data_IF_847583620192
#
_entry.id   IF_847583620192
#
_cell.length_a   1.000
_cell.length_b   1.000
_cell.length_c   1.000
_cell.angle_alpha   90.00
_cell.angle_beta   90.00
_cell.angle_gamma   90.00
#
_symmetry.space_group_name_H-M   'P 1'
#
loop_
_entity.id
_entity.type
_entity.pdbx_description
1 polymer ?
#
# COMPACT_ATOMS: atom_id res chain seq x y z
N UNK A 1 -18.70 -2.07 20.03
CA UNK A 1 -18.83 -1.06 18.82
C UNK A 1 -19.80 -0.69 18.37
N UNK A 2 -18.77 0.61 16.92
CA UNK A 2 -20.38 1.39 16.45
C UNK A 2 -20.42 0.97 15.49
N UNK A 3 -22.07 1.01 15.69
CA UNK A 3 -23.02 0.37 14.10
C UNK A 3 -23.11 1.89 13.67
N UNK A 4 -22.95 1.65 12.12
CA UNK A 4 -23.43 2.71 11.01
C UNK A 4 -24.43 2.41 10.12
N UNK A 5 -24.70 3.22 9.70
CA UNK A 5 -25.48 2.73 8.45
C UNK A 5 -25.27 3.05 7.16
N UNK A 6 -25.94 2.24 6.21
CA UNK A 6 -25.56 2.68 4.40
C UNK A 6 -25.12 4.14 4.10
N UNK A 7 -26.77 4.82 4.68
CA UNK A 7 -26.45 6.46 4.64
C UNK A 7 -25.57 7.07 5.27
N UNK A 8 -24.82 6.63 6.02
CA UNK A 8 -23.74 7.04 6.66
C UNK A 8 -22.46 6.91 5.98
N UNK A 9 -22.11 6.33 4.66
CA UNK A 9 -21.05 5.99 3.72
C UNK A 9 -20.74 6.88 3.24
N UNK A 10 -19.41 7.29 3.81
CA UNK A 10 -18.10 8.03 3.13
C UNK A 10 -16.80 7.07 2.57
N UNK A 11 -16.49 7.48 1.72
CA UNK A 11 -14.66 7.02 1.08
C UNK A 11 -14.08 6.68 2.21
N UNK A 12 -13.01 5.31 2.29
CA UNK A 12 -12.88 5.20 3.32
C UNK A 12 -13.04 4.46 4.49
N UNK A 13 -14.15 4.12 4.87
CA UNK A 13 -15.25 4.05 6.03
C UNK A 13 -15.04 2.59 6.10
N UNK A 14 -14.55 1.96 6.71
CA UNK A 14 -14.37 0.66 7.10
C UNK A 14 -15.94 -0.37 7.98
N UNK A 15 -15.79 -1.27 7.37
CA UNK A 15 -17.12 -1.95 8.23
C UNK A 15 -17.00 -3.48 7.95
N UNK A 16 -17.99 -4.24 9.11
CA UNK A 16 -17.82 -5.56 8.61
C UNK A 16 -19.38 -6.03 7.85
N UNK A 17 -18.93 -7.01 6.91
CA UNK A 17 -20.35 -7.73 6.30
C UNK A 17 -19.73 -9.04 6.01
N UNK A 18 -20.47 -10.16 6.50
CA UNK A 18 -20.54 -11.21 5.81
C UNK A 18 -18.98 -11.94 6.54
N UNK A 19 -19.06 -11.47 7.76
CA UNK A 19 -17.46 -11.65 8.40
C UNK A 19 -15.98 -11.06 7.35
N UNK A 20 -16.46 -10.31 6.77
CA UNK A 20 -15.22 -9.69 5.84
C UNK A 20 -15.06 -8.40 6.25
N UNK A 21 -13.82 -7.68 6.12
CA UNK A 21 -13.59 -5.97 6.26
C UNK A 21 -13.71 -5.74 5.14
N UNK A 22 -14.90 -4.68 4.73
CA UNK A 22 -15.13 -3.89 3.52
C UNK A 22 -14.44 -2.49 3.75
N UNK A 23 -13.62 -2.03 3.02
CA UNK A 23 -13.99 -0.37 2.42
C UNK A 23 -14.46 0.67 1.63
N UNK A 24 -15.44 1.16 2.28
CA UNK A 24 -16.04 2.27 0.81
C UNK A 24 -15.50 2.78 0.14
N UNK A 25 -14.74 2.38 -0.92
CA UNK A 25 -13.73 3.43 -1.98
C UNK A 25 -15.12 4.23 -3.05
N UNK A 26 -16.29 4.21 -3.36
CA UNK A 26 -17.40 4.82 -3.90
C UNK A 26 -18.39 4.60 -3.67
N UNK A 27 -19.29 5.75 -3.57
CA UNK A 27 -20.43 5.80 -2.85
C UNK A 27 -21.42 6.56 -4.10
N UNK A 28 -22.64 6.17 -3.77
CA UNK A 28 -23.35 7.39 -4.57
C UNK A 28 -25.33 6.88 -3.75
N UNK A 29 -25.75 8.07 -3.59
CA UNK A 29 -27.04 7.89 -2.97
C UNK A 29 -27.63 8.07 -3.88
N UNK A 30 -28.93 7.19 -4.28
CA UNK A 30 -29.82 7.16 -5.59
C UNK A 30 -31.35 7.46 -5.11
N UNK A 31 -31.88 8.51 -5.06
CA UNK A 31 -32.95 8.45 -4.75
C UNK A 31 -34.52 8.91 -6.45
N UNK A 32 -34.49 7.33 -7.18
CA UNK A 32 -35.71 7.16 -8.03
C UNK A 32 -36.46 7.82 -8.10
N UNK A 33 -37.10 8.22 -9.40
CA UNK A 33 -38.41 8.96 -9.07
C UNK A 33 -39.62 8.29 -8.95
N UNK A 34 -39.62 7.08 -9.24
CA UNK A 34 -40.62 5.73 -8.65
C UNK A 34 -39.36 4.65 -8.24
N UNK A 35 -39.78 4.23 -6.77
CA UNK A 35 -39.02 3.28 -5.88
C UNK A 35 -38.46 3.84 -5.01
N UNK A 36 -37.97 3.17 -3.71
CA UNK A 36 -37.06 3.23 -2.51
C UNK A 36 -35.75 3.73 -3.51
N UNK A 37 -34.80 4.83 -2.39
CA UNK A 37 -33.82 5.29 -2.07
C UNK A 37 -32.94 4.14 -1.48
N UNK A 38 -31.92 4.20 -2.54
CA UNK A 38 -30.41 3.39 -2.06
C UNK A 38 -29.43 4.04 -2.60
N UNK A 39 -28.04 3.51 -1.60
CA UNK A 39 -26.74 3.71 -1.64
C UNK A 39 -26.27 2.37 -2.77
N UNK A 40 -25.85 2.96 -3.65
CA UNK A 40 -24.77 2.00 -4.72
C UNK A 40 -23.63 2.36 -4.04
N UNK A 41 -22.91 1.18 -3.49
CA UNK A 41 -21.66 1.31 -2.83
C UNK A 41 -20.57 0.54 -3.48
N UNK A 42 -19.69 1.24 -3.89
CA UNK A 42 -18.09 0.18 -4.24
C UNK A 42 -17.19 -0.02 -3.17
N UNK A 43 -17.17 -1.34 -2.95
CA UNK A 43 -16.20 -1.17 -2.12
C UNK A 43 -15.11 -2.50 -1.94
N UNK A 44 -13.89 -2.14 -1.30
CA UNK A 44 -12.99 -3.19 -1.24
C UNK A 44 -12.74 -4.10 -0.26
N UNK A 45 -12.70 -5.28 -0.07
CA UNK A 45 -12.18 -6.66 0.94
C UNK A 45 -10.77 -5.58 1.19
N UNK A 46 -10.48 -5.50 2.39
CA UNK A 46 -9.12 -4.73 2.71
C UNK A 46 -7.96 -6.42 3.22
N UNK A 47 -8.76 -7.57 3.15
CA UNK A 47 -7.73 -8.25 3.41
C UNK A 47 -7.47 -9.03 1.96
N UNK A 48 -8.45 -9.35 1.10
CA UNK A 48 -8.64 -10.35 -0.36
C UNK A 48 -7.70 -9.07 -1.34
N UNK A 49 -8.09 -7.54 -1.57
CA UNK A 49 -8.27 -6.47 -2.45
C UNK A 49 -9.31 -7.24 -3.46
N UNK A 50 -10.47 -7.49 -3.10
CA UNK A 50 -11.36 -7.54 -4.49
C UNK A 50 -12.18 -6.42 -4.36
N UNK A 51 -12.86 -6.18 -4.98
CA UNK A 51 -13.72 -5.11 -5.49
C UNK A 51 -14.76 -5.55 -5.98
N UNK A 52 -16.13 -4.77 -5.01
CA UNK A 52 -17.62 -5.89 -5.46
C UNK A 52 -18.17 -4.22 -5.43
N UNK A 53 -19.39 -4.02 -6.05
CA UNK A 53 -20.21 -2.93 -6.19
C UNK A 53 -21.69 -4.03 -5.80
N UNK A 54 -22.20 -2.95 -4.96
CA UNK A 54 -23.61 -3.51 -4.11
C UNK A 54 -24.62 -2.16 -3.64
N UNK A 55 -25.58 -2.75 -3.88
CA UNK A 55 -26.84 -1.34 -3.88
C UNK A 55 -27.29 -2.09 -2.45
N UNK A 56 -27.23 -0.47 -1.39
CA UNK A 56 -27.80 -1.09 0.01
C UNK A 56 -28.78 -0.36 0.37
N UNK A 57 -30.17 -0.85 1.20
CA UNK A 57 -30.75 -0.03 1.58
C UNK A 57 -30.26 1.49 2.33
N UNK A 58 -30.58 3.06 2.48
CA UNK A 58 -29.75 3.75 3.62
C UNK A 58 -29.90 3.00 4.87
N UNK A 59 -30.88 2.32 5.35
CA UNK A 59 -31.19 2.40 6.68
C UNK A 59 -30.60 0.81 7.05
N UNK A 60 -29.81 0.23 5.96
CA UNK A 60 -28.83 -1.11 6.32
C UNK A 60 -28.30 -0.55 7.12
N UNK A 61 -27.69 -1.62 8.67
CA UNK A 61 -27.13 -1.31 9.71
C UNK A 61 -26.03 -2.18 9.15
N UNK A 62 -24.43 -2.20 9.60
CA UNK A 62 -23.18 -2.86 9.63
C UNK A 62 -22.63 -2.09 11.00
N UNK A 63 -21.86 -2.87 11.64
CA UNK A 63 -20.90 -2.98 12.20
C UNK A 63 -19.28 -2.36 11.77
N UNK A 64 -18.86 -1.09 12.39
CA UNK A 64 -17.89 -0.65 11.77
C UNK A 64 -16.69 -1.20 11.96
N UNK A 65 -16.19 -2.09 11.68
CA UNK A 65 -14.89 -2.03 11.64
C UNK A 65 -13.53 -0.87 11.87
N UNK A 66 -12.76 -1.23 12.98
CA UNK A 66 -11.55 -0.70 12.97
C UNK A 66 -10.18 -1.38 12.88
N UNK A 67 -9.22 -0.52 11.65
CA UNK A 67 -8.41 -1.14 11.64
C UNK A 67 -6.93 -0.77 12.39
N UNK A 68 -6.57 -1.25 12.91
CA UNK A 68 -5.21 -0.69 13.67
C UNK A 68 -4.14 -0.65 12.59
N UNK A 69 -3.69 0.12 12.93
CA UNK A 69 -2.10 1.04 12.29
C UNK A 69 -1.30 1.45 12.96
N UNK A 70 0.14 0.31 12.69
CA UNK A 70 0.96 0.37 13.92
C UNK A 70 2.19 0.83 12.94
N UNK A 71 3.42 1.80 12.86
CA UNK A 71 4.63 1.80 12.82
C UNK A 71 5.87 0.81 13.23
N UNK A 72 6.08 0.00 12.16
CA UNK A 72 7.27 -1.24 12.78
C UNK A 72 8.53 -0.90 11.88
N UNK A 73 9.77 -1.14 12.34
CA UNK A 73 10.67 -1.06 12.07
C UNK A 73 11.27 -2.32 11.11
N UNK A 74 11.75 -2.59 9.85
CA UNK A 74 11.71 -4.13 9.49
C UNK A 74 13.61 -4.34 9.50
N UNK A 75 13.34 -5.07 10.84
CA UNK A 75 14.56 -5.88 11.08
C UNK A 75 15.39 -6.60 10.22
N UNK A 76 14.88 -8.10 9.76
CA UNK A 76 15.44 -9.00 9.07
C UNK A 76 14.62 -10.26 8.80
N UNK A 77 14.93 -10.85 7.80
CA UNK A 77 14.23 -11.98 7.30
C UNK A 77 15.35 -12.97 7.53
N UNK A 78 14.77 -14.12 7.49
CA UNK A 78 15.05 -15.94 7.57
C UNK A 78 15.00 -16.51 6.50
N UNK A 79 14.05 -16.01 5.52
CA UNK A 79 14.11 -16.30 3.97
C UNK A 79 12.50 -16.93 4.07
N UNK A 80 12.11 -17.27 5.36
CA UNK A 80 10.49 -18.00 4.86
C UNK A 80 9.58 -16.49 5.77
N UNK A 81 10.12 -15.80 6.80
CA UNK A 81 9.36 -14.98 7.72
C UNK A 81 9.96 -13.42 7.26
N UNK A 82 9.45 -12.18 7.73
CA UNK A 82 9.84 -10.75 7.80
C UNK A 82 9.43 -10.79 9.31
N UNK A 83 10.61 -9.90 9.78
CA UNK A 83 10.41 -9.76 11.00
C UNK A 83 10.73 -8.60 11.15
N UNK A 84 9.76 -7.83 11.87
CA UNK A 84 9.26 -6.17 12.11
C UNK A 84 9.28 -5.78 13.74
N UNK A 85 9.85 -4.94 14.16
CA UNK A 85 10.23 -4.44 15.74
C UNK A 85 9.24 -3.52 16.03
N UNK A 86 8.53 -3.48 17.36
CA UNK A 86 7.59 -2.80 17.45
C UNK A 86 8.77 -1.98 18.21
N UNK A 87 8.82 -0.63 18.27
CA UNK A 87 9.50 0.70 18.32
C UNK A 87 8.98 0.95 20.00
N UNK A 88 7.83 0.61 20.42
CA UNK A 88 7.80 0.61 21.85
C UNK A 88 7.87 -0.38 22.89
N UNK A 89 8.03 -1.71 22.26
CA UNK A 89 8.07 -3.20 23.16
C UNK A 89 8.96 -3.93 22.54
N UNK A 90 10.15 -3.07 21.69
CA UNK A 90 11.08 -4.10 20.95
C UNK A 90 10.86 -5.33 20.68
N UNK A 91 9.75 -6.07 20.37
CA UNK A 91 9.48 -7.42 20.25
C UNK A 91 9.26 -7.37 19.02
N UNK A 92 9.49 -8.52 18.24
CA UNK A 92 10.21 -8.75 16.91
C UNK A 92 8.23 -9.71 16.63
N UNK A 93 7.71 -9.27 15.43
CA UNK A 93 6.37 -9.43 14.82
C UNK A 93 7.11 -10.07 13.52
N UNK A 94 6.72 -11.92 13.62
CA UNK A 94 7.12 -12.71 12.39
C UNK A 94 5.66 -12.71 11.21
N UNK A 95 6.18 -11.63 10.05
CA UNK A 95 4.70 -11.38 9.33
C UNK A 95 5.46 -12.65 7.96
N UNK A 96 4.78 -13.04 7.64
CA UNK A 96 4.46 -13.98 5.87
C UNK A 96 4.56 -12.77 4.63
N UNK A 97 5.58 -13.61 4.10
CA UNK A 97 5.75 -12.97 2.75
C UNK A 97 4.43 -12.64 1.78
N UNK A 98 3.44 -13.50 2.23
CA UNK A 98 1.99 -12.91 1.42
C UNK A 98 1.33 -11.97 2.36
N UNK A 99 1.61 -11.37 2.79
CA UNK A 99 0.99 -10.03 3.41
C UNK A 99 1.86 -9.25 3.08
N UNK A 100 2.93 -9.05 2.56
CA UNK A 100 3.70 -7.92 2.44
C UNK A 100 3.67 -7.19 0.97
N UNK A 101 3.09 -7.97 -0.16
CA UNK A 101 2.87 -7.24 -1.24
C UNK A 101 3.85 -6.80 -2.48
N UNK A 102 3.97 -6.62 -3.72
CA UNK A 102 4.90 -6.11 -4.56
C UNK A 102 6.00 -5.26 -3.91
N UNK A 103 5.41 -3.94 -3.42
CA UNK A 103 6.16 -2.92 -3.05
C UNK A 103 7.12 -3.03 -1.56
N UNK A 104 6.97 -4.14 -1.29
CA UNK A 104 8.50 -4.76 -0.03
C UNK A 104 9.49 -4.34 -0.73
N UNK A 105 9.37 -4.91 -2.34
CA UNK A 105 10.99 -5.00 -2.94
C UNK A 105 11.56 -3.82 -3.08
N UNK A 106 11.53 -2.38 -2.10
CA UNK A 106 11.73 -1.56 -1.89
C UNK A 106 12.59 -0.83 -0.68
N UNK A 107 12.02 -2.11 -0.05
CA UNK A 107 12.24 -2.06 1.81
C UNK A 107 13.52 -2.57 1.82
N UNK A 108 14.65 -1.70 2.48
CA UNK A 108 15.59 -2.55 3.56
C UNK A 108 15.58 -2.14 4.96
N UNK A 109 16.63 -3.42 5.32
CA UNK A 109 16.62 -3.02 6.98
C UNK A 109 16.31 -1.95 7.65
N UNK A 110 15.95 -1.76 8.73
CA UNK A 110 15.80 -0.30 9.49
C UNK A 110 15.02 0.88 8.94
N UNK A 111 14.47 0.39 7.95
CA UNK A 111 12.83 1.16 7.22
C UNK A 111 11.78 0.79 8.11
N UNK A 112 10.91 1.92 8.18
CA UNK A 112 9.50 2.12 9.10
C UNK A 112 8.90 1.79 8.24
N UNK A 113 7.86 1.07 8.06
CA UNK A 113 6.85 0.80 7.59
C UNK A 113 5.73 0.86 8.12
N UNK A 114 4.36 0.90 7.54
CA UNK A 114 2.80 0.62 7.90
C UNK A 114 2.59 -0.59 8.12
N UNK A 115 1.92 -0.96 9.54
CA UNK A 115 1.38 -2.48 9.91
C UNK A 115 0.29 -2.30 10.27
N UNK A 116 -0.74 -3.06 9.03
CA UNK A 116 -1.91 -3.22 9.10
C UNK A 116 -2.52 -4.47 9.89
N UNK A 117 -3.45 -4.22 10.72
CA UNK A 117 -4.41 -5.36 11.55
C UNK A 117 -5.61 -5.21 12.04
N UNK A 118 -6.29 -6.41 11.62
CA UNK A 118 -7.24 -6.44 12.23
C UNK A 118 -7.95 -7.74 13.11
N UNK A 119 -8.10 -7.67 14.67
CA UNK A 119 -8.28 -8.14 15.53
C UNK A 119 -7.03 -8.60 15.72
N UNK A 120 -6.13 -8.47 16.11
CA UNK A 120 -4.64 -8.98 16.20
C UNK A 120 -4.39 -9.43 14.95
N UNK A 121 -4.93 -9.70 13.79
CA UNK A 121 -4.38 -10.45 12.67
C UNK A 121 -3.96 -9.26 11.67
N UNK A 122 -2.30 -9.85 11.59
CA UNK A 122 -1.43 -8.92 10.44
C UNK A 122 -2.30 -9.10 8.91
N UNK A 123 -2.53 -8.15 8.24
CA UNK A 123 -3.46 -8.31 7.15
C UNK A 123 -2.59 -7.37 5.62
N UNK A 124 -1.72 -6.47 6.21
CA UNK A 124 -0.98 -6.01 5.12
C UNK A 124 0.03 -5.19 5.87
N UNK A 125 1.18 -4.78 4.93
CA UNK A 125 2.40 -3.98 5.27
C UNK A 125 2.47 -3.01 4.33
N UNK A 126 2.67 -1.75 4.40
CA UNK A 126 2.88 -0.36 3.85
C UNK A 126 4.55 0.38 3.92
N UNK A 127 5.11 -0.15 2.96
CA UNK A 127 6.43 0.52 2.80
C UNK A 127 6.10 2.23 3.07
N UNK A 128 7.01 2.49 3.43
CA UNK A 128 7.11 4.26 3.22
C UNK A 128 7.02 4.98 1.58
N UNK A 129 6.08 5.72 1.61
CA UNK A 129 5.65 6.27 0.43
C UNK A 129 6.78 6.86 -0.37
N UNK A 130 8.23 6.88 0.08
CA UNK A 130 9.25 7.34 -0.83
C UNK A 130 10.76 6.90 -0.13
N UNK A 131 11.41 5.87 -0.75
CA UNK A 131 13.01 5.52 -0.26
C UNK A 131 13.48 5.95 -1.29
N UNK A 132 14.76 6.31 -1.18
CA UNK A 132 16.05 6.60 -1.37
C UNK A 132 16.91 5.24 -1.19
N UNK A 133 17.61 4.94 -2.88
CA UNK A 133 18.13 3.85 -2.84
C UNK A 133 19.11 4.10 -4.29
N UNK A 134 20.63 3.14 -3.52
CA UNK A 134 21.60 3.65 -4.66
C UNK A 134 21.14 2.46 -5.89
N UNK A 135 21.91 2.77 -6.84
CA UNK A 135 21.48 1.33 -8.21
C UNK A 135 22.94 1.21 -7.92
N UNK A 136 22.59 -0.08 -8.24
CA UNK A 136 23.89 -0.53 -8.08
C UNK A 136 24.46 -1.73 -9.81
N UNK A 137 23.18 -1.65 -10.62
CA UNK A 137 23.33 -1.99 -11.97
C UNK A 137 22.46 -1.04 -12.81
N UNK A 138 23.26 -0.69 -13.73
CA UNK A 138 22.53 0.19 -14.84
C UNK A 138 23.98 0.26 -16.25
N UNK A 139 23.07 0.47 -17.21
CA UNK A 139 24.15 1.01 -18.41
C UNK A 139 24.19 2.37 -18.24
N UNK A 140 26.16 2.79 -18.58
CA UNK A 140 25.91 3.84 -18.62
C UNK A 140 25.35 5.39 -19.65
N UNK A 141 25.42 6.12 -18.71
CA UNK A 141 24.80 7.13 -19.10
C UNK A 141 25.04 7.70 -20.08
N UNK A 142 24.18 8.11 -21.31
CA UNK A 142 24.77 9.05 -22.28
C UNK A 142 24.45 10.78 -22.27
N UNK A 143 25.90 11.70 -22.26
CA UNK A 143 25.64 12.69 -22.40
C UNK A 143 25.26 13.16 -23.55
N UNK A 144 23.84 14.09 -24.22
CA UNK A 144 23.54 14.56 -24.75
C UNK A 144 22.63 14.38 -25.37
N UNK A 145 21.59 12.90 -24.86
CA UNK A 145 20.60 12.48 -25.47
C UNK A 145 19.18 13.15 -25.09
N UNK A 146 18.91 13.88 -26.45
CA UNK A 146 17.28 14.81 -26.01
C UNK A 146 16.48 14.27 -26.30
N UNK A 147 16.88 13.08 -26.42
CA UNK A 147 15.16 12.08 -26.32
C UNK A 147 14.44 11.94 -24.91
N UNK A 148 13.31 12.94 -24.52
CA UNK A 148 12.00 13.05 -23.88
C UNK A 148 11.53 11.79 -23.12
N UNK A 149 11.67 11.41 -22.14
CA UNK A 149 10.97 10.03 -21.54
C UNK A 149 11.44 9.07 -22.09
N UNK A 150 12.55 8.21 -22.89
CA UNK A 150 13.58 7.43 -22.73
C UNK A 150 14.19 7.29 -21.31
N UNK A 151 13.72 5.87 -21.36
CA UNK A 151 13.63 5.06 -20.01
C UNK A 151 14.62 3.85 -20.20
N UNK A 152 15.81 3.64 -19.17
CA UNK A 152 16.32 2.29 -18.97
C UNK A 152 16.24 1.57 -18.00
N UNK A 153 16.46 0.50 -17.65
CA UNK A 153 16.28 -0.76 -16.75
C UNK A 153 17.56 -0.31 -15.64
N UNK A 154 17.40 -0.40 -14.31
CA UNK A 154 18.34 -0.28 -13.22
C UNK A 154 17.98 -0.96 -12.10
N UNK A 155 18.92 -1.48 -11.70
CA UNK A 155 18.68 -2.54 -10.33
C UNK A 155 19.21 -1.68 -9.59
N UNK A 156 18.46 -1.71 -8.33
CA UNK A 156 18.87 -1.16 -7.14
C UNK A 156 19.17 -1.93 -5.93
N UNK A 157 19.85 -1.58 -5.03
CA UNK A 157 21.15 -2.21 -3.76
C UNK A 157 19.53 -2.99 -2.78
N UNK A 158 18.25 -3.17 -3.64
CA UNK A 158 17.37 -4.02 -2.71
C UNK A 158 17.27 -5.18 -3.72
N UNK A 159 17.61 -5.15 -4.91
CA UNK A 159 17.22 -6.47 -6.02
C UNK A 159 16.28 -5.93 -7.09
N UNK A 160 15.42 -4.91 -6.68
CA UNK A 160 14.52 -4.56 -7.19
C UNK A 160 14.84 -3.66 -8.63
N UNK A 161 14.64 -4.30 -9.45
CA UNK A 161 14.19 -3.15 -11.07
C UNK A 161 13.22 -2.13 -11.10
N UNK A 162 13.63 -1.09 -11.79
CA UNK A 162 12.73 -0.12 -12.39
C UNK A 162 13.65 0.62 -13.20
N UNK A 163 12.06 1.21 -13.91
CA UNK A 163 13.34 2.37 -14.96
C UNK A 163 13.80 3.51 -14.67
N UNK A 164 14.72 3.82 -14.78
CA UNK A 164 15.19 5.12 -14.86
C UNK A 164 15.65 6.30 -16.31
N UNK A 165 15.97 7.64 -15.83
CA UNK A 165 16.57 8.08 -17.27
C UNK A 165 17.68 7.49 -17.63
N UNK A 166 17.99 8.11 -18.62
CA UNK A 166 18.85 8.10 -19.26
C UNK A 166 20.30 8.06 -18.83
N UNK A 167 20.12 9.11 -17.81
CA UNK A 167 21.70 10.33 -17.24
C UNK A 167 21.99 9.59 -16.16
N UNK A 168 20.82 8.43 -15.50
CA UNK A 168 21.19 7.82 -14.16
C UNK A 168 22.63 6.74 -13.91
N UNK A 169 23.44 7.10 -13.23
CA UNK A 169 24.81 6.04 -13.57
C UNK A 169 24.68 5.08 -11.97
N UNK A 170 25.46 3.84 -12.74
CA UNK A 170 25.74 2.71 -11.31
C UNK A 170 26.70 4.07 -10.11
N UNK A 171 25.89 3.30 -8.75
CA UNK A 171 26.75 4.54 -7.56
C UNK A 171 25.54 5.39 -7.37
N UNK A 172 24.91 6.07 -8.38
CA UNK A 172 23.89 6.91 -8.10
C UNK A 172 22.43 6.59 -6.45
N UNK A 173 22.42 7.77 -5.98
CA UNK A 173 21.54 7.47 -5.24
C UNK A 173 20.21 8.27 -5.57
N UNK A 174 19.04 7.16 -5.67
CA UNK A 174 18.03 7.78 -6.53
C UNK A 174 16.43 8.26 -5.24
N UNK A 175 15.51 9.10 -5.70
CA UNK A 175 14.18 8.45 -4.98
C UNK A 175 13.20 7.87 -5.85
N UNK A 176 12.29 7.27 -5.14
CA UNK A 176 11.30 6.26 -5.38
C UNK A 176 10.09 6.52 -4.80
N UNK A 177 9.16 6.53 -5.30
CA UNK A 177 7.63 6.37 -5.04
C UNK A 177 7.37 4.95 -5.29
N UNK A 178 7.11 4.31 -3.82
CA UNK A 178 6.93 2.77 -3.16
C UNK A 178 5.45 2.78 -3.98
N UNK A 179 4.58 3.21 -4.13
CA UNK A 179 2.87 3.11 -4.41
C UNK A 179 2.99 2.48 -5.76
N UNK A 180 3.97 3.36 -6.65
CA UNK A 180 3.93 3.57 -8.66
C UNK A 180 5.14 2.33 -8.83
N UNK A 181 6.66 2.45 -7.85
CA UNK A 181 7.71 1.79 -8.25
C UNK A 181 8.10 2.70 -9.71
N UNK A 182 7.88 4.31 -9.14
CA UNK A 182 8.63 5.27 -10.35
C UNK A 182 9.67 6.04 -9.43
N UNK A 183 10.68 6.00 -10.84
CA UNK A 183 11.65 7.07 -10.29
C UNK A 183 11.30 8.78 -10.32
N UNK A 184 11.88 9.31 -9.02
CA UNK A 184 11.12 10.71 -8.86
C UNK A 184 12.33 11.42 -9.22
N UNK A 185 14.07 11.29 -8.40
CA UNK A 185 14.39 11.98 -8.38
C UNK A 185 15.92 11.41 -8.17
N UNK A 186 17.04 12.31 -8.46
CA UNK A 186 18.12 11.89 -7.86
C UNK A 186 18.26 12.92 -6.38
N UNK A 187 18.37 12.09 -5.49
CA UNK A 187 18.62 11.65 -4.05
C UNK A 187 19.69 12.84 -3.92
N UNK A 188 20.10 13.91 -3.00
CA UNK A 188 20.65 15.02 -2.66
C UNK A 188 21.37 14.09 -1.55
N UNK A 189 22.33 13.45 -1.56
CA UNK A 189 23.35 12.32 -0.44
C UNK A 189 23.66 13.88 0.45
#
# INVERSE_FOLDING_TARGET
MATITAGDFRNGVTFEMEGKVMQVVEFQHVKPGKGAAFVRTKMKNVITGAVTETSFNPTAKFEEAFVERKDMEYSYSDGDLYYFMDPESYELVPIGADVLGDNFKFVQENMTCTVKSYKEKVFAVEPPNFVDLVVTETEPGFKGDTATNVQKPATLETGAQIKVPLFINEGDKIRIDTRTGEYLERSKG
#
